data_IF_422327262258
#
_entry.id   IF_422327262258
#
_cell.length_a   1.000
_cell.length_b   1.000
_cell.length_c   1.000
_cell.angle_alpha   90.00
_cell.angle_beta   90.00
_cell.angle_gamma   90.00
#
_symmetry.space_group_name_H-M   'P 1'
#
loop_
_entity.id
_entity.type
_entity.pdbx_description
1 polymer ?
#
# COMPACT_ATOMS: atom_id res chain seq x y z
N UNK A 1 4.37 -0.50 -8.78
CA UNK A 1 3.93 -1.39 -7.32
C UNK A 1 5.13 -2.21 -6.87
N UNK A 2 5.75 -2.05 -5.51
CA UNK A 2 6.91 -2.56 -4.81
C UNK A 2 6.68 -4.24 -4.64
N UNK A 3 5.11 -4.64 -4.64
CA UNK A 3 4.98 -6.30 -4.50
C UNK A 3 4.61 -6.76 -5.47
N UNK A 4 4.98 -6.07 -6.91
CA UNK A 4 3.95 -7.09 -7.79
C UNK A 4 2.51 -7.11 -7.67
N UNK A 5 1.51 -6.25 -7.04
CA UNK A 5 -0.36 -6.69 -6.72
C UNK A 5 -0.75 -6.18 -7.79
N UNK A 6 -0.32 -5.77 -8.84
CA UNK A 6 -0.81 -5.09 -10.01
C UNK A 6 -0.87 -5.90 -11.40
N UNK A 7 -2.03 -6.76 -11.86
CA UNK A 7 -1.69 -7.17 -12.72
C UNK A 7 -2.66 -6.67 -13.70
N UNK A 8 -2.64 -6.59 -15.40
CA UNK A 8 -3.52 -6.84 -16.36
C UNK A 8 -4.77 -7.86 -16.40
N UNK A 9 -6.03 -7.18 -16.01
CA UNK A 9 -7.15 -7.82 -16.41
C UNK A 9 -8.15 -7.58 -17.38
N UNK A 10 -9.12 -8.45 -18.02
CA UNK A 10 -9.72 -8.47 -19.44
C UNK A 10 -10.13 -7.00 -19.81
N UNK A 11 -11.19 -5.89 -18.84
CA UNK A 11 -11.29 -4.93 -18.91
C UNK A 11 -10.54 -3.66 -18.20
N UNK A 12 -10.01 -3.94 -16.67
CA UNK A 12 -9.31 -3.61 -15.99
C UNK A 12 -7.96 -3.83 -15.27
N UNK A 13 -7.03 -3.11 -14.93
CA UNK A 13 -6.21 -3.80 -13.74
C UNK A 13 -6.81 -4.34 -12.71
N UNK A 14 -5.94 -5.38 -11.94
CA UNK A 14 -6.64 -5.94 -10.79
C UNK A 14 -5.89 -5.78 -10.38
N UNK A 15 -5.93 -5.35 -8.47
CA UNK A 15 -4.93 -5.15 -7.24
C UNK A 15 -5.46 -6.88 -6.63
N UNK A 16 -4.55 -7.94 -6.65
CA UNK A 16 -4.06 -8.59 -5.47
C UNK A 16 -4.37 -8.26 -4.15
N UNK A 17 -5.32 -8.41 -3.50
CA UNK A 17 -5.40 -7.78 -1.99
C UNK A 17 -4.16 -8.60 -1.35
N UNK A 18 -3.75 -9.76 -1.47
CA UNK A 18 -2.85 -10.77 -0.42
C UNK A 18 -1.47 -10.58 -0.67
N UNK A 19 -1.25 -9.44 -1.94
CA UNK A 19 -0.13 -9.10 -1.92
C UNK A 19 -0.05 -7.43 -1.56
N UNK A 20 -1.05 -6.60 -1.84
CA UNK A 20 -1.27 -5.30 -1.38
C UNK A 20 -1.12 -4.57 -0.05
N UNK A 21 0.27 -3.72 0.63
CA UNK A 21 0.38 -3.89 1.24
C UNK A 21 0.36 -2.32 1.89
N UNK A 22 -0.27 -1.27 0.78
CA UNK A 22 -1.11 -0.24 0.51
C UNK A 22 0.05 0.83 0.80
N UNK A 23 1.44 0.34 0.40
CA UNK A 23 2.37 0.82 0.49
C UNK A 23 3.09 1.09 1.66
N UNK A 24 2.67 0.52 2.87
CA UNK A 24 3.04 0.47 3.95
C UNK A 24 4.67 -0.30 4.29
N UNK A 25 5.69 0.42 4.72
CA UNK A 25 7.06 -0.61 4.86
C UNK A 25 8.22 0.53 3.69
N UNK A 26 7.36 0.93 2.36
CA UNK A 26 7.73 1.89 1.67
C UNK A 26 7.82 2.74 0.88
N UNK A 27 6.75 3.10 1.21
CA UNK A 27 6.06 4.35 0.99
C UNK A 27 5.01 5.55 1.63
N UNK A 28 5.01 6.58 2.10
CA UNK A 28 3.84 7.13 2.78
C UNK A 28 2.70 7.49 1.86
N UNK A 29 2.50 7.01 0.75
CA UNK A 29 1.37 6.70 -0.20
C UNK A 29 1.10 5.53 -0.94
N UNK A 30 -0.18 5.49 -1.51
CA UNK A 30 -0.19 4.62 -2.40
C UNK A 30 0.85 5.07 -3.67
N UNK A 31 1.67 4.50 -4.11
CA UNK A 31 2.08 4.91 -5.58
C UNK A 31 1.53 4.19 -6.50
N UNK A 32 0.69 2.96 -6.78
CA UNK A 32 -0.27 3.32 -7.57
C UNK A 32 -1.17 4.44 -7.87
N UNK A 33 -1.74 5.07 -6.75
CA UNK A 33 -2.64 5.98 -6.85
C UNK A 33 -2.02 7.21 -7.52
N UNK A 34 -0.60 7.86 -7.07
CA UNK A 34 0.41 8.81 -7.23
C UNK A 34 0.43 8.81 -9.02
N UNK A 35 0.47 8.02 -9.53
CA UNK A 35 0.53 7.17 -11.04
C UNK A 35 -0.98 7.39 -11.75
N UNK A 36 -2.03 6.89 -11.33
CA UNK A 36 -3.13 6.82 -11.59
C UNK A 36 -3.98 7.86 -13.01
N UNK A 37 -4.21 7.98 -14.09
CA UNK A 37 -4.35 8.89 -14.54
C UNK A 37 -5.81 9.56 -14.48
N UNK A 38 -6.48 8.33 -13.97
CA UNK A 38 -8.43 8.86 -13.63
C UNK A 38 -8.69 8.55 -12.01
N UNK A 39 -7.76 8.21 -11.19
CA UNK A 39 -7.77 8.49 -9.68
C UNK A 39 -8.70 7.18 -9.08
N UNK A 40 -8.31 6.13 -9.93
CA UNK A 40 -9.26 4.73 -9.97
C UNK A 40 -9.05 4.00 -8.73
N UNK A 41 -7.29 4.03 -8.23
CA UNK A 41 -7.07 3.46 -6.88
C UNK A 41 -7.22 3.47 -5.65
N UNK A 42 -8.11 3.50 -5.30
CA UNK A 42 -8.86 3.44 -4.14
C UNK A 42 -9.11 2.56 -2.87
N UNK A 43 -8.75 2.91 -1.73
CA UNK A 43 -8.83 1.67 -0.77
C UNK A 43 -10.19 0.75 -0.71
N UNK A 44 -10.18 -0.37 -0.55
CA UNK A 44 -10.80 -1.31 -1.01
C UNK A 44 -12.09 -1.69 0.64
N UNK A 45 -12.70 -1.70 0.60
CA UNK A 45 -14.06 -1.71 1.95
C UNK A 45 -13.96 -2.90 2.13
N UNK A 46 -13.69 -3.95 1.53
CA UNK A 46 -13.86 -5.72 1.68
C UNK A 46 -12.66 -6.36 2.73
N UNK A 47 -11.82 -5.22 2.69
CA UNK A 47 -10.44 -5.52 2.32
C UNK A 47 -9.24 -4.78 3.51
N UNK A 48 -10.25 -4.28 4.73
CA UNK A 48 -9.71 -3.04 5.49
C UNK A 48 -8.50 -3.86 6.58
N UNK A 49 -7.47 -3.29 5.95
CA UNK A 49 -5.71 -3.58 7.53
C UNK A 49 -5.41 -2.81 8.09
N UNK A 50 -4.91 -2.92 9.27
CA UNK A 50 -4.16 -2.08 10.18
C UNK A 50 -2.83 -1.52 9.54
N UNK A 51 -2.30 -1.01 9.86
CA UNK A 51 -1.05 -0.77 9.97
C UNK A 51 -0.03 -1.66 10.31
N UNK A 52 -0.11 -2.16 11.05
CA UNK A 52 0.70 -3.74 11.83
C UNK A 52 0.75 -4.55 10.76
N UNK A 53 -1.00 -5.00 10.01
CA UNK A 53 -1.09 -6.39 9.18
C UNK A 53 -0.01 -6.00 8.08
N UNK A 54 -0.40 -4.37 7.83
CA UNK A 54 0.20 -4.62 6.12
C UNK A 54 1.88 -4.31 6.26
N UNK A 55 2.17 -3.71 7.37
CA UNK A 55 3.52 -4.09 7.56
C UNK A 55 4.03 -5.26 7.66
N UNK A 56 3.19 -6.53 8.48
CA UNK A 56 3.93 -7.35 8.96
C UNK A 56 3.31 -8.67 7.24
N UNK A 57 2.71 -8.10 6.44
CA UNK A 57 2.54 -8.79 5.06
C UNK A 57 3.84 -8.10 3.91
N UNK A 58 4.49 -6.63 4.21
CA UNK A 58 5.47 -6.19 3.58
C UNK A 58 6.89 -7.49 4.21
N UNK A 59 6.87 -7.85 5.14
CA UNK A 59 7.95 -8.62 5.68
C UNK A 59 7.88 -10.01 5.01
N UNK A 60 6.35 -10.68 5.17
CA UNK A 60 6.22 -12.07 4.63
C UNK A 60 6.79 -12.06 3.07
N UNK A 61 6.57 -11.00 2.02
CA UNK A 61 6.50 -10.68 0.86
C UNK A 61 8.10 -10.14 0.47
N UNK A 62 8.57 -9.72 1.55
CA UNK A 62 10.06 -9.50 1.09
C UNK A 62 10.88 -9.70 2.33
N UNK A 63 11.16 -11.05 1.94
CA UNK A 63 12.11 -11.74 3.27
C UNK A 63 14.07 -11.25 2.91
N UNK A 64 14.10 -10.80 2.11
CA UNK A 64 15.26 -10.15 1.60
C UNK A 64 15.57 -8.78 2.36
N UNK A 65 14.45 -8.11 2.60
CA UNK A 65 14.08 -6.72 3.43
C UNK A 65 14.37 -6.41 4.32
N UNK A 66 15.05 -5.70 5.02
CA UNK A 66 14.92 -5.07 6.40
C UNK A 66 13.77 -3.56 6.38
N UNK A 67 12.93 -4.42 7.57
CA UNK A 67 11.89 -3.35 7.43
C UNK A 67 11.91 -2.78 9.03
N UNK A 68 11.71 -1.55 9.44
CA UNK A 68 11.87 -0.63 10.72
C UNK A 68 10.81 -1.37 12.11
N UNK A 69 10.62 -0.95 13.25
CA UNK A 69 9.80 -1.21 14.10
C UNK A 69 8.33 -0.27 13.07
N UNK A 70 7.18 -0.86 13.74
CA UNK A 70 6.16 -0.34 13.41
C UNK A 70 6.05 1.44 14.01
N UNK A 71 6.54 1.25 15.40
CA UNK A 71 6.84 2.51 16.38
C UNK A 71 7.54 3.43 15.34
N UNK A 72 8.64 3.17 13.96
CA UNK A 72 9.83 3.96 13.81
C UNK A 72 9.55 4.55 12.30
N UNK A 73 7.74 3.77 11.81
CA UNK A 73 7.49 4.38 10.96
C UNK A 73 7.21 5.90 10.27
N UNK A 74 7.35 6.81 9.46
CA UNK A 74 7.14 8.01 9.50
C UNK A 74 6.09 8.36 8.14
N UNK A 75 5.95 9.68 8.15
CA UNK A 75 5.41 10.06 6.66
C UNK A 75 5.88 9.45 5.53
N UNK A 76 6.95 9.08 5.11
CA UNK A 76 7.85 8.73 4.12
C UNK A 76 7.23 7.23 3.71
N UNK A 77 6.98 6.19 4.61
CA UNK A 77 7.00 4.73 4.57
C UNK A 77 5.86 4.11 4.71
N UNK A 78 4.55 5.29 5.93
CA UNK A 78 3.30 5.06 5.96
C UNK A 78 2.52 5.95 5.79
N UNK A 79 1.41 5.20 4.72
CA UNK A 79 0.06 6.33 4.82
C UNK A 79 -0.59 7.15 6.01
N UNK A 80 -0.52 6.33 6.91
CA UNK A 80 -1.24 6.74 8.72
C UNK A 80 -0.08 7.76 8.65
N UNK A 81 0.85 7.88 8.60
CA UNK A 81 1.68 8.77 9.17
C UNK A 81 1.72 10.28 8.24
N UNK A 82 0.94 9.97 6.80
CA UNK A 82 1.68 11.04 6.11
C UNK A 82 0.31 11.65 5.59
N UNK A 83 -0.08 13.07 6.47
CA UNK A 83 -0.52 14.22 6.35
C UNK A 83 -1.42 14.64 5.04
N UNK A 84 -0.83 14.41 3.92
CA UNK A 84 -1.18 14.42 2.72
C UNK A 84 -1.31 13.49 2.07
N UNK A 85 -1.74 12.31 2.61
CA UNK A 85 -2.23 11.20 2.06
C UNK A 85 -3.95 11.24 0.94
N UNK A 86 -3.69 11.30 -0.41
CA UNK A 86 -4.85 11.98 -1.36
C UNK A 86 -6.30 11.21 -0.65
N UNK A 87 -6.12 9.56 0.02
CA UNK A 87 -7.88 9.34 -0.04
C UNK A 87 -7.77 8.95 1.50
N UNK A 88 -7.09 10.23 2.31
CA UNK A 88 -7.30 9.68 3.90
C UNK A 88 -8.82 9.79 4.62
N UNK A 89 -10.00 10.48 3.53
CA UNK A 89 -11.48 10.10 4.04
C UNK A 89 -11.85 9.48 2.85
N UNK A 90 -11.75 8.69 2.50
CA UNK A 90 -12.17 7.27 1.61
C UNK A 90 -11.82 6.14 2.91
#
# INVERSE_FOLDING_TARGET
>A
CPNGAISEGEDFYEIDAELCTECVGFHGEEACQEVCPVDCCIPDEDNKETEQELLDKAKVIHTDQEFPALAELTAETSLFHNPNRKNANL
#
